data_IF_029691875828
#
_entry.id   IF_029691875828
#
_cell.length_a   1.000
_cell.length_b   1.000
_cell.length_c   1.000
_cell.angle_alpha   90.00
_cell.angle_beta   90.00
_cell.angle_gamma   90.00
#
_symmetry.space_group_name_H-M   'P 1'
#
loop_
_entity.id
_entity.type
_entity.pdbx_description
1 polymer ?
#
# COMPACT_ATOMS: atom_id res chain seq x y z
N UNK A 1 20.10 -25.51 25.27
CA UNK A 1 18.38 -24.64 25.80
C UNK A 1 18.09 -25.67 26.22
N UNK A 2 17.67 -25.11 27.68
CA UNK A 2 16.49 -25.98 28.46
C UNK A 2 15.31 -25.13 28.47
N UNK A 3 14.00 -25.81 28.61
CA UNK A 3 12.93 -25.01 28.45
C UNK A 3 12.51 -24.24 30.29
N UNK A 4 11.97 -23.31 30.29
CA UNK A 4 11.83 -22.01 31.14
C UNK A 4 10.82 -22.89 31.90
N UNK A 5 10.01 -23.52 31.54
CA UNK A 5 8.59 -24.21 32.00
C UNK A 5 8.48 -25.76 32.80
N UNK A 6 9.85 -26.47 32.24
CA UNK A 6 9.94 -27.49 32.54
C UNK A 6 11.78 -27.76 33.01
N UNK A 7 12.53 -26.87 33.24
CA UNK A 7 13.33 -26.82 33.39
C UNK A 7 14.65 -27.81 32.54
N UNK A 8 14.19 -28.44 31.59
CA UNK A 8 15.05 -29.57 30.70
C UNK A 8 15.01 -29.24 29.60
N UNK A 9 15.46 -29.88 28.65
CA UNK A 9 15.84 -30.21 27.40
C UNK A 9 14.86 -30.77 26.79
N UNK A 10 14.18 -30.40 25.76
CA UNK A 10 13.89 -31.60 24.79
C UNK A 10 14.22 -33.08 24.47
N UNK A 11 15.10 -33.14 24.51
CA UNK A 11 16.04 -34.23 24.22
C UNK A 11 16.54 -35.01 26.17
N UNK A 12 16.36 -34.69 26.95
CA UNK A 12 16.65 -35.12 28.24
C UNK A 12 14.92 -35.16 28.76
N UNK A 13 13.77 -34.94 28.03
CA UNK A 13 12.27 -35.36 28.13
C UNK A 13 12.20 -36.37 27.40
N UNK A 14 12.63 -36.39 26.03
CA UNK A 14 12.44 -37.65 25.39
C UNK A 14 13.30 -39.06 25.66
N UNK A 15 14.67 -38.84 25.98
CA UNK A 15 15.78 -39.88 25.55
C UNK A 15 16.73 -39.88 27.31
N UNK A 16 15.42 -39.27 27.90
CA UNK A 16 16.38 -38.93 29.54
C UNK A 16 18.42 -38.85 29.71
N UNK A 17 18.45 -38.00 28.48
CA UNK A 17 19.74 -38.09 28.32
C UNK A 17 20.00 -36.70 27.53
N UNK A 18 20.82 -35.86 27.69
CA UNK A 18 21.39 -35.15 26.88
C UNK A 18 22.53 -35.68 25.79
N UNK A 19 22.57 -35.34 24.34
CA UNK A 19 23.19 -35.45 23.37
C UNK A 19 24.80 -35.30 24.00
N UNK A 20 25.89 -36.31 23.88
CA UNK A 20 27.13 -35.61 24.10
C UNK A 20 27.06 -34.70 22.74
N UNK A 21 27.47 -33.29 22.65
CA UNK A 21 27.46 -32.21 21.69
C UNK A 21 29.04 -32.09 22.07
N UNK A 22 29.83 -31.71 21.13
CA UNK A 22 31.39 -31.69 21.02
C UNK A 22 31.81 -30.63 22.05
N UNK A 23 30.80 -29.73 22.22
CA UNK A 23 30.88 -28.65 23.79
C UNK A 23 31.26 -29.19 24.89
N UNK A 24 30.00 -30.26 24.88
CA UNK A 24 29.65 -30.96 25.96
C UNK A 24 30.92 -32.37 26.87
N UNK A 25 31.60 -32.88 25.46
CA UNK A 25 32.59 -33.24 26.12
C UNK A 25 33.83 -32.31 25.88
N UNK A 26 33.69 -31.23 26.05
CA UNK A 26 34.93 -30.14 26.15
C UNK A 26 34.57 -29.60 27.53
N UNK A 27 34.08 -30.32 28.72
CA UNK A 27 34.16 -29.93 30.12
C UNK A 27 35.86 -30.47 30.93
N UNK A 28 36.26 -30.10 31.53
CA UNK A 28 36.90 -30.39 32.32
C UNK A 28 37.08 -32.10 32.18
N UNK A 29 37.76 -32.58 31.50
CA UNK A 29 37.98 -34.11 31.64
C UNK A 29 38.73 -34.74 32.71
N UNK A 30 38.17 -35.44 33.60
CA UNK A 30 38.41 -35.84 35.29
C UNK A 30 38.68 -37.43 34.96
N UNK A 31 39.11 -37.72 33.80
CA UNK A 31 39.79 -39.09 33.67
C UNK A 31 41.07 -39.47 33.67
N UNK A 32 41.93 -40.66 34.06
CA UNK A 32 42.91 -40.93 34.28
C UNK A 32 44.01 -40.89 33.35
N UNK A 33 43.20 -41.44 31.55
CA UNK A 33 44.13 -41.09 30.61
C UNK A 33 44.62 -39.90 30.11
N UNK A 34 45.97 -39.38 30.05
CA UNK A 34 46.67 -38.70 29.93
C UNK A 34 46.17 -37.87 27.78
N UNK A 35 46.23 -38.74 26.99
CA UNK A 35 45.97 -39.31 25.95
C UNK A 35 44.05 -38.21 25.66
N UNK A 36 43.43 -38.66 26.61
CA UNK A 36 42.25 -38.25 26.63
C UNK A 36 42.46 -36.66 27.01
N UNK A 37 42.62 -36.47 27.80
CA UNK A 37 42.90 -35.17 28.28
C UNK A 37 43.79 -34.12 27.36
N UNK A 38 44.18 -34.48 27.21
CA UNK A 38 44.70 -33.67 25.40
C UNK A 38 43.87 -33.19 24.45
N UNK A 39 42.98 -34.72 24.46
CA UNK A 39 41.86 -34.47 23.33
C UNK A 39 41.20 -33.20 23.58
N UNK A 40 40.57 -33.67 25.17
CA UNK A 40 39.60 -32.69 25.15
C UNK A 40 39.85 -30.93 25.61
N UNK A 41 41.52 -30.69 25.61
CA UNK A 41 41.79 -29.29 25.53
C UNK A 41 41.76 -29.00 24.33
N UNK A 42 42.38 -29.85 23.14
CA UNK A 42 42.73 -29.47 22.15
C UNK A 42 41.00 -29.34 21.14
N UNK A 43 39.66 -29.65 21.93
CA UNK A 43 38.80 -29.84 21.60
C UNK A 43 38.31 -28.25 22.06
N UNK A 44 38.65 -27.64 23.35
CA UNK A 44 37.88 -26.62 24.15
C UNK A 44 38.71 -25.28 23.48
N UNK A 45 40.17 -25.63 23.14
CA UNK A 45 40.97 -24.40 22.41
C UNK A 45 40.19 -24.28 21.08
N UNK A 46 39.72 -25.34 20.53
CA UNK A 46 39.40 -24.88 19.02
C UNK A 46 37.82 -24.14 19.12
N UNK A 47 36.78 -24.73 20.44
CA UNK A 47 35.71 -24.09 20.42
C UNK A 47 35.79 -22.91 20.88
N UNK A 48 37.00 -22.33 21.87
CA UNK A 48 37.53 -20.86 22.16
C UNK A 48 37.64 -20.35 21.06
N UNK A 49 38.34 -20.78 19.74
CA UNK A 49 38.78 -20.03 18.38
C UNK A 49 38.15 -19.91 17.96
N UNK A 50 36.70 -20.64 17.92
CA UNK A 50 35.56 -21.02 17.17
C UNK A 50 34.75 -19.61 17.54
N UNK A 51 34.54 -19.67 18.43
CA UNK A 51 33.71 -18.33 19.41
C UNK A 51 34.29 -17.40 19.12
N UNK A 52 35.74 -16.76 19.05
CA UNK A 52 36.44 -15.54 18.74
C UNK A 52 35.85 -15.45 17.32
N UNK A 53 35.95 -16.17 16.41
CA UNK A 53 35.93 -16.06 15.00
C UNK A 53 34.35 -15.24 14.43
N UNK A 54 33.47 -16.20 15.44
CA UNK A 54 31.75 -16.07 15.52
C UNK A 54 31.82 -14.27 15.79
N UNK A 55 32.06 -14.48 16.93
CA UNK A 55 32.33 -12.60 17.57
C UNK A 55 32.60 -11.86 16.59
N UNK A 56 33.58 -12.00 15.88
CA UNK A 56 34.65 -11.06 14.74
C UNK A 56 33.83 -11.40 13.55
N UNK A 57 33.15 -12.09 13.27
CA UNK A 57 31.75 -11.72 11.95
C UNK A 57 31.00 -10.67 12.60
N UNK A 58 30.36 -11.27 13.90
CA UNK A 58 28.90 -10.60 14.13
C UNK A 58 29.61 -9.08 14.40
N UNK A 59 30.62 -8.90 15.01
CA UNK A 59 31.28 -7.21 14.93
C UNK A 59 31.29 -6.70 13.05
N UNK A 60 32.40 -7.58 12.29
CA UNK A 60 32.44 -7.35 10.92
C UNK A 60 31.10 -6.67 10.59
N UNK A 61 29.88 -7.91 10.36
CA UNK A 61 27.68 -7.76 10.43
C UNK A 61 27.95 -6.50 10.73
N UNK A 62 28.15 -6.22 11.99
CA UNK A 62 27.46 -4.90 12.53
C UNK A 62 28.03 -3.43 12.19
N UNK A 63 29.30 -3.82 12.06
CA UNK A 63 30.27 -2.71 11.28
C UNK A 63 29.83 -2.26 9.91
N UNK A 64 29.58 -3.04 9.07
CA UNK A 64 28.83 -2.92 7.78
C UNK A 64 27.35 -2.62 7.54
N UNK A 65 26.97 -3.21 8.44
CA UNK A 65 25.15 -2.46 8.60
C UNK A 65 24.74 -1.48 9.55
N UNK A 66 25.96 -0.99 10.56
CA UNK A 66 25.71 0.12 10.99
C UNK A 66 26.64 1.50 10.39
N UNK A 67 27.82 0.90 9.28
CA UNK A 67 27.49 2.34 8.49
C UNK A 67 26.66 2.92 7.60
N UNK A 68 25.72 2.29 7.26
CA UNK A 68 24.74 3.20 6.04
C UNK A 68 23.57 3.72 7.31
N UNK A 69 23.94 3.62 8.45
CA UNK A 69 22.46 3.70 9.35
C UNK A 69 22.52 5.13 9.32
N UNK A 70 21.62 5.96 10.14
CA UNK A 70 21.62 7.03 10.85
C UNK A 70 20.69 7.01 11.88
N UNK A 71 20.95 6.96 13.41
CA UNK A 71 20.38 6.75 14.53
C UNK A 71 19.12 7.78 14.15
N UNK A 72 18.22 6.77 14.43
CA UNK A 72 16.54 7.97 14.26
C UNK A 72 16.26 7.84 15.95
N UNK A 73 16.17 8.91 16.26
CA UNK A 73 15.45 8.93 18.04
C UNK A 73 14.37 10.12 17.66
N UNK A 74 12.83 9.45 18.40
CA UNK A 74 11.64 10.79 18.49
C UNK A 74 11.64 10.89 19.70
N UNK A 75 10.52 12.17 20.35
CA UNK A 75 10.48 12.43 21.29
C UNK A 75 8.75 12.23 21.62
N UNK A 76 8.52 12.33 22.88
CA UNK A 76 6.62 12.37 23.26
C UNK A 76 6.52 13.46 22.77
N UNK A 77 5.30 13.39 21.45
CA UNK A 77 4.64 14.79 21.34
C UNK A 77 4.78 14.85 19.98
N UNK A 78 6.05 14.50 18.93
CA UNK A 78 6.42 13.81 17.97
C UNK A 78 5.79 13.65 17.10
N UNK A 79 5.24 14.78 15.75
CA UNK A 79 4.84 14.00 14.10
C UNK A 79 5.30 13.14 13.95
N UNK A 80 4.79 11.60 13.76
CA UNK A 80 5.68 11.01 12.27
C UNK A 80 4.97 10.26 11.67
N UNK A 81 4.75 9.97 10.24
CA UNK A 81 3.96 9.50 9.39
C UNK A 81 4.42 7.85 9.77
N UNK A 82 2.88 7.32 9.49
CA UNK A 82 3.58 6.01 9.56
C UNK A 82 3.49 5.26 8.09
N UNK A 83 4.45 4.31 8.08
CA UNK A 83 4.94 3.52 6.92
C UNK A 83 3.57 2.59 6.99
N UNK A 84 2.54 2.13 6.44
CA UNK A 84 2.16 0.93 6.41
C UNK A 84 2.46 0.04 5.18
N UNK A 85 2.68 -1.15 5.92
CA UNK A 85 3.05 -2.21 4.34
C UNK A 85 1.83 -3.17 4.17
N UNK A 86 1.54 -3.19 2.61
CA UNK A 86 0.56 -3.47 2.30
C UNK A 86 0.20 -5.07 2.32
N UNK A 87 0.95 -5.72 2.31
CA UNK A 87 1.29 -6.98 2.62
C UNK A 87 0.25 -7.64 3.96
N UNK A 88 0.42 -6.69 5.23
CA UNK A 88 0.31 -6.83 6.65
C UNK A 88 -1.56 -6.77 6.71
N UNK A 89 -1.73 -5.75 5.73
CA UNK A 89 -2.94 -4.61 6.10
C UNK A 89 -3.80 -5.51 5.35
N UNK A 90 -5.22 -6.25 6.26
CA UNK A 90 -6.58 -6.94 5.19
C UNK A 90 -6.85 -5.48 4.34
N UNK A 91 -7.13 -4.35 4.72
CA UNK A 91 -7.63 -3.50 4.26
C UNK A 91 -7.20 -3.17 2.81
N UNK A 92 -6.04 -3.17 2.76
CA UNK A 92 -5.10 -2.63 1.48
C UNK A 92 -5.53 -4.24 0.22
N UNK A 93 -5.79 -5.08 0.45
CA UNK A 93 -5.68 -6.18 -0.13
C UNK A 93 -6.65 -5.90 -1.40
N UNK A 94 -7.61 -5.25 -1.76
CA UNK A 94 -8.67 -5.11 -2.33
C UNK A 94 -8.53 -3.36 -3.24
N UNK A 95 -7.01 -3.08 -2.88
CA UNK A 95 -6.29 -1.90 -3.27
C UNK A 95 -4.96 -2.39 -4.08
N UNK A 96 -4.90 -1.74 -5.59
CA UNK A 96 -3.73 -2.32 -5.89
C UNK A 96 -2.57 -1.37 -5.45
N UNK A 97 -1.32 -1.70 -5.25
CA UNK A 97 -0.61 -1.79 -5.11
C UNK A 97 0.55 -0.27 -4.55
N UNK A 98 0.23 0.28 -6.25
CA UNK A 98 0.60 1.52 -6.79
C UNK A 98 -0.21 2.71 -6.09
N UNK A 99 -1.29 2.25 -6.18
CA UNK A 99 -2.38 3.11 -5.27
C UNK A 99 -2.25 3.67 -3.77
N UNK A 100 -2.08 2.62 -3.15
CA UNK A 100 -1.72 2.44 -1.33
C UNK A 100 -0.52 3.73 -1.18
N UNK A 101 -1.06 4.63 -0.29
CA UNK A 101 -0.15 5.93 0.12
C UNK A 101 1.20 4.92 0.93
N UNK A 102 1.93 5.01 0.62
CA UNK A 102 3.29 5.00 1.43
C UNK A 102 3.69 5.22 2.67
N UNK A 103 3.22 6.14 2.89
CA UNK A 103 2.89 6.67 4.69
C UNK A 103 1.76 7.37 4.52
N UNK A 104 1.07 7.17 5.80
CA UNK A 104 -0.42 7.58 6.19
C UNK A 104 -0.24 8.47 7.23
N UNK A 105 -1.18 8.93 7.47
CA UNK A 105 -1.48 10.25 8.26
C UNK A 105 -0.36 10.63 9.49
N UNK A 106 0.07 11.81 9.71
CA UNK A 106 0.89 12.17 10.69
C UNK A 106 -0.04 11.48 12.00
N UNK A 107 0.87 11.10 13.07
CA UNK A 107 0.30 10.67 14.18
C UNK A 107 0.89 11.27 14.89
N UNK A 108 1.16 11.56 16.56
CA UNK A 108 1.76 11.94 17.72
C UNK A 108 1.80 11.04 18.53
N UNK A 109 3.66 11.06 18.82
CA UNK A 109 3.87 9.64 19.44
C UNK A 109 3.72 9.87 21.17
N UNK A 110 2.77 8.84 21.38
CA UNK A 110 2.83 8.67 22.99
C UNK A 110 3.22 8.34 23.93
N UNK A 111 4.31 7.25 23.64
CA UNK A 111 5.59 6.91 24.60
C UNK A 111 6.14 6.04 23.51
N UNK A 112 7.49 5.89 24.15
CA UNK A 112 8.68 5.24 23.84
C UNK A 112 8.29 3.77 24.69
N UNK A 113 8.25 3.02 24.06
CA UNK A 113 7.96 1.90 24.57
C UNK A 113 9.63 0.72 24.32
N UNK A 114 10.15 1.22 24.00
CA UNK A 114 11.84 0.62 23.90
C UNK A 114 13.27 1.57 23.27
N UNK A 115 14.30 0.91 22.92
CA UNK A 115 15.00 1.67 22.54
C UNK A 115 14.95 2.00 21.05
N UNK A 116 13.97 0.96 20.23
CA UNK A 116 13.94 1.43 18.84
C UNK A 116 12.19 1.75 18.38
N UNK A 117 10.90 1.15 19.76
CA UNK A 117 9.90 0.89 19.69
C UNK A 117 9.01 2.08 20.36
N UNK A 118 8.05 2.76 19.08
CA UNK A 118 7.23 4.07 19.65
C UNK A 118 5.72 3.56 19.71
N UNK A 119 4.88 4.02 20.64
CA UNK A 119 3.58 3.82 20.61
C UNK A 119 2.68 5.51 20.40
N UNK A 120 2.05 5.01 18.96
CA UNK A 120 1.49 5.84 18.25
C UNK A 120 -0.07 6.51 18.42
N UNK A 121 -0.62 7.12 18.50
CA UNK A 121 -2.01 7.57 18.86
C UNK A 121 -2.96 7.00 17.51
N UNK A 122 -2.79 5.98 17.65
CA UNK A 122 -3.82 5.31 15.97
C UNK A 122 -5.41 5.98 16.34
N UNK A 123 -6.08 6.10 15.54
CA UNK A 123 -7.98 6.20 15.20
C UNK A 123 -7.86 4.69 15.26
N UNK A 124 -9.04 4.55 16.33
CA UNK A 124 -9.28 3.06 16.64
C UNK A 124 -9.96 2.40 15.12
N UNK A 125 -10.08 3.48 14.10
CA UNK A 125 -11.15 2.92 13.07
C UNK A 125 -10.30 1.81 12.60
N UNK A 126 -8.35 1.83 13.00
CA UNK A 126 -7.29 1.41 12.13
C UNK A 126 -7.33 0.24 13.60
N UNK A 127 -7.56 -0.91 12.85
CA UNK A 127 -7.31 -1.75 14.02
C UNK A 127 -6.18 -2.84 14.10
N UNK A 128 -4.87 -1.91 14.07
CA UNK A 128 -3.66 -2.52 14.26
C UNK A 128 -3.25 -1.93 16.02
N UNK A 129 -1.67 -2.76 16.03
CA UNK A 129 -0.92 -2.64 17.18
C UNK A 129 -0.86 -1.11 17.36
N UNK A 130 -0.44 -0.81 18.23
CA UNK A 130 -0.21 0.97 18.20
C UNK A 130 1.21 1.12 18.39
N UNK A 131 2.42 -0.08 18.59
CA UNK A 131 3.61 0.14 18.46
C UNK A 131 4.30 0.08 17.68
N UNK A 132 5.40 0.70 17.15
CA UNK A 132 5.75 0.67 15.66
C UNK A 132 7.21 0.86 15.90
N UNK A 133 8.28 0.16 15.14
CA UNK A 133 10.03 -0.02 14.79
C UNK A 133 10.38 1.70 14.51
N UNK A 134 10.46 2.35 14.52
CA UNK A 134 11.68 3.20 13.85
C UNK A 134 11.86 3.65 12.52
N UNK A 135 11.88 2.23 12.16
CA UNK A 135 12.41 2.33 10.65
C UNK A 135 11.10 2.58 9.71
N UNK A 136 9.45 2.34 10.63
CA UNK A 136 8.51 2.92 10.04
C UNK A 136 7.73 3.92 10.45
N UNK A 137 8.72 4.88 10.64
CA UNK A 137 8.44 6.19 11.12
C UNK A 137 9.18 6.97 10.26
N UNK A 138 8.32 8.21 10.01
CA UNK A 138 9.54 9.40 8.93
C UNK A 138 8.84 10.53 9.98
N UNK A 139 9.51 11.37 10.39
CA UNK A 139 9.44 12.65 10.86
C UNK A 139 8.35 13.49 9.85
N UNK A 140 7.12 14.01 10.40
CA UNK A 140 6.56 14.87 9.70
C UNK A 140 6.98 16.68 10.48
N UNK A 141 7.34 17.03 9.90
CA UNK A 141 7.55 18.62 9.71
C UNK A 141 6.50 19.75 9.06
N UNK A 142 5.43 20.42 10.11
CA UNK A 142 4.43 21.22 9.51
C UNK A 142 5.29 22.44 9.21
N UNK A 143 4.90 22.78 7.38
CA UNK A 143 5.23 23.85 7.18
C UNK A 143 4.88 25.10 7.78
N UNK A 144 5.29 26.14 8.18
CA UNK A 144 4.12 26.84 9.05
C UNK A 144 3.45 28.51 7.44
N UNK A 145 4.92 28.49 6.84
CA UNK A 145 3.91 29.20 6.07
C UNK A 145 3.15 29.36 4.65
N UNK A 146 3.11 27.81 4.38
CA UNK A 146 1.75 27.54 3.13
C UNK A 146 1.81 25.74 4.00
N UNK A 147 0.15 25.97 4.82
CA UNK A 147 0.07 24.59 5.53
C UNK A 147 -0.98 23.68 4.56
N UNK A 148 -1.38 24.19 3.10
CA UNK A 148 -1.53 23.98 2.19
C UNK A 148 -0.56 22.77 1.74
N UNK A 149 0.51 22.68 1.49
CA UNK A 149 1.63 22.04 0.89
C UNK A 149 2.24 20.62 1.62
N UNK A 150 1.48 20.87 3.04
CA UNK A 150 1.68 19.40 3.52
C UNK A 150 -0.42 18.45 2.87
N UNK A 151 -0.86 18.73 2.28
CA UNK A 151 -1.88 18.13 2.77
C UNK A 151 -2.28 17.34 1.14
N UNK A 152 -2.09 16.38 1.71
CA UNK A 152 -2.54 15.50 -0.10
C UNK A 152 -4.17 15.62 -0.15
N UNK A 153 -4.27 15.98 -1.11
CA UNK A 153 -5.72 16.18 -2.08
C UNK A 153 -6.54 14.57 -1.69
N UNK A 154 -5.49 13.56 -1.48
CA UNK A 154 -6.00 11.81 -1.54
C UNK A 154 -7.07 11.82 -0.39
N UNK A 155 -7.99 10.88 -0.39
CA UNK A 155 -9.01 10.58 0.52
C UNK A 155 -8.13 9.71 1.42
N UNK A 156 -8.28 10.11 3.14
CA UNK A 156 -7.88 9.13 3.85
C UNK A 156 -8.07 7.78 3.64
N UNK A 157 -7.71 6.84 4.45
CA UNK A 157 -7.85 5.29 4.42
C UNK A 157 -9.12 5.33 5.27
N UNK A 158 -8.97 5.91 6.55
CA UNK A 158 -9.69 6.10 7.50
C UNK A 158 -11.57 6.40 6.71
N UNK A 159 -11.79 6.89 5.67
CA UNK A 159 -13.12 6.89 4.96
C UNK A 159 -13.19 5.94 4.43
N UNK A 160 -14.21 5.53 4.88
CA UNK A 160 -14.80 4.45 3.83
C UNK A 160 -15.63 5.40 3.08
N UNK A 161 -15.44 5.99 2.00
CA UNK A 161 -16.39 6.45 1.12
C UNK A 161 -18.03 6.15 1.48
N UNK A 162 -18.66 6.57 2.26
CA UNK A 162 -20.25 6.97 2.00
C UNK A 162 -20.22 7.69 1.30
N UNK A 163 -20.69 7.39 -0.21
CA UNK A 163 -21.14 8.09 -0.96
C UNK A 163 -22.75 8.47 -0.39
N UNK A 164 -23.05 9.00 0.38
CA UNK A 164 -24.38 9.00 0.94
C UNK A 164 -24.60 10.55 0.08
N UNK A 165 -24.77 10.62 -0.82
CA UNK A 165 -25.27 12.07 -1.74
C UNK A 165 -26.70 11.68 -1.60
N UNK A 166 -27.26 12.51 -0.73
CA UNK A 166 -28.92 12.35 -0.66
C UNK A 166 -29.29 12.48 -1.52
N UNK A 167 -29.77 11.47 -2.54
CA UNK A 167 -30.67 11.22 -3.48
C UNK A 167 -31.93 12.44 -3.26
N UNK A 168 -32.40 13.20 -3.41
CA UNK A 168 -33.18 14.38 -3.73
C UNK A 168 -34.56 13.67 -4.08
N UNK A 169 -34.51 13.60 -4.97
CA UNK A 169 -35.88 13.04 -5.67
C UNK A 169 -35.68 11.96 -7.15
N UNK A 170 -35.80 10.54 -6.55
CA UNK A 170 -36.05 9.36 -7.62
C UNK A 170 -37.06 9.22 -8.06
N UNK A 171 -37.20 10.13 -9.88
CA UNK A 171 -38.27 9.59 -10.71
C UNK A 171 -38.70 8.39 -11.04
N UNK A 172 -37.89 7.80 -10.63
CA UNK A 172 -38.35 6.13 -10.86
C UNK A 172 -36.94 5.44 -10.98
N UNK A 173 -37.23 3.81 -10.50
CA UNK A 173 -36.62 2.66 -10.15
C UNK A 173 -37.00 1.78 -10.87
N UNK A 174 -35.90 0.99 -11.35
CA UNK A 174 -35.93 0.03 -12.91
C UNK A 174 -35.39 -1.24 -12.60
N UNK A 175 -35.30 -2.29 -12.09
CA UNK A 175 -34.90 -3.81 -11.72
C UNK A 175 -34.30 -4.59 -13.10
N UNK A 176 -33.21 -4.35 -13.39
CA UNK A 176 -33.17 -5.50 -14.62
C UNK A 176 -32.20 -6.62 -14.37
N UNK A 177 -32.53 -7.65 -14.75
CA UNK A 177 -32.29 -9.16 -14.08
C UNK A 177 -31.55 -9.66 -15.66
N UNK A 178 -30.18 -9.81 -15.64
CA UNK A 178 -29.32 -11.16 -16.53
C UNK A 178 -29.05 -12.42 -16.20
N UNK A 179 -29.50 -13.29 -17.04
CA UNK A 179 -28.64 -14.77 -16.05
C UNK A 179 -27.41 -14.71 -16.15
N UNK A 180 -26.85 -14.95 -14.23
CA UNK A 180 -25.64 -15.35 -14.00
C UNK A 180 -24.86 -13.82 -13.71
N UNK A 181 -25.57 -12.73 -13.88
CA UNK A 181 -24.73 -11.41 -13.13
C UNK A 181 -25.84 -10.75 -12.43
N UNK A 182 -25.16 -9.92 -10.97
CA UNK A 182 -26.17 -9.42 -9.91
C UNK A 182 -26.93 -8.76 -10.56
N UNK A 183 -28.28 -8.39 -10.17
CA UNK A 183 -29.47 -7.60 -10.67
C UNK A 183 -29.03 -6.34 -10.56
N UNK A 184 -29.27 -5.58 -11.82
CA UNK A 184 -28.77 -3.83 -11.66
C UNK A 184 -29.87 -2.78 -11.40
N UNK A 185 -29.56 -1.85 -10.42
CA UNK A 185 -31.19 -1.19 -9.98
C UNK A 185 -30.77 -0.13 -10.62
N UNK A 186 -31.56 0.88 -11.41
CA UNK A 186 -31.26 2.13 -12.20
C UNK A 186 -32.01 2.70 -11.48
N UNK A 187 -31.31 4.16 -11.48
CA UNK A 187 -32.58 5.57 -11.25
C UNK A 187 -32.67 6.47 -11.60
N UNK A 188 -33.85 6.97 -12.62
CA UNK A 188 -33.70 8.46 -12.74
C UNK A 188 -33.97 9.16 -11.83
N UNK A 189 -33.02 10.19 -11.41
CA UNK A 189 -33.29 11.51 -10.91
C UNK A 189 -33.46 12.87 -11.89
N UNK A 190 -34.01 13.87 -11.52
CA UNK A 190 -34.07 15.21 -12.01
C UNK A 190 -32.84 15.36 -11.67
N UNK A 191 -32.15 16.10 -12.45
CA UNK A 191 -30.85 17.01 -12.17
C UNK A 191 -31.02 17.97 -13.35
N UNK A 192 -30.49 19.13 -12.36
CA UNK A 192 -30.91 20.74 -13.10
C UNK A 192 -29.11 21.06 -13.97
N UNK A 193 -29.86 21.91 -14.84
CA UNK A 193 -28.63 21.80 -15.88
C UNK A 193 -26.94 22.11 -15.44
N UNK A 194 -26.90 22.84 -14.39
CA UNK A 194 -26.19 23.30 -13.48
C UNK A 194 -25.07 22.07 -13.17
N UNK A 195 -26.31 21.30 -12.33
CA UNK A 195 -25.61 19.68 -11.67
C UNK A 195 -25.09 19.36 -13.13
N UNK A 196 -25.65 19.44 -14.23
CA UNK A 196 -25.08 17.85 -15.11
C UNK A 196 -23.73 18.82 -15.26
N UNK A 197 -23.63 20.01 -16.04
CA UNK A 197 -22.45 20.38 -16.15
C UNK A 197 -21.22 20.51 -14.98
N UNK A 198 -21.76 20.06 -13.39
CA UNK A 198 -20.95 20.13 -12.32
C UNK A 198 -20.63 18.99 -12.23
N UNK A 199 -21.61 17.97 -12.86
CA UNK A 199 -20.82 16.31 -12.16
C UNK A 199 -19.97 16.24 -14.09
N UNK A 200 -19.68 16.78 -15.02
CA UNK A 200 -19.20 16.52 -15.99
C UNK A 200 -17.71 17.46 -15.63
N UNK A 201 -17.55 18.14 -14.94
CA UNK A 201 -16.22 18.63 -14.18
C UNK A 201 -15.65 17.44 -13.26
N UNK A 202 -14.69 17.15 -14.01
CA UNK A 202 -13.67 16.12 -13.10
C UNK A 202 -12.73 16.60 -11.48
N UNK A 203 -13.26 16.67 -10.44
CA UNK A 203 -12.72 17.37 -9.51
C UNK A 203 -11.67 15.67 -9.30
N UNK A 204 -10.54 15.91 -9.52
CA UNK A 204 -9.13 15.40 -9.10
C UNK A 204 -8.32 15.04 -10.20
N UNK A 205 -6.89 14.69 -10.33
CA UNK A 205 -5.45 15.04 -10.36
C UNK A 205 -5.74 14.02 -12.06
N UNK A 206 -6.07 13.12 -12.39
CA UNK A 206 -6.36 12.88 -14.11
C UNK A 206 -7.38 12.01 -13.95
N UNK A 207 -8.04 11.88 -15.30
CA UNK A 207 -9.08 11.65 -16.15
C UNK A 207 -8.25 12.15 -17.85
N UNK A 208 -7.67 11.38 -18.51
CA UNK A 208 -7.26 11.69 -20.02
C UNK A 208 -9.07 11.61 -20.59
N UNK A 209 -9.67 12.76 -20.63
CA UNK A 209 -10.96 13.09 -20.97
C UNK A 209 -10.41 13.14 -22.65
N UNK A 210 -10.20 12.31 -23.66
CA UNK A 210 -10.09 12.91 -25.05
C UNK A 210 -11.76 12.83 -24.96
N UNK A 211 -12.15 14.64 -25.02
CA UNK A 211 -13.59 14.86 -25.58
C UNK A 211 -13.52 16.49 -26.74
N UNK A 212 -12.72 15.51 -28.16
CA UNK A 212 -13.09 16.99 -28.86
C UNK A 212 -13.94 17.69 -29.15
N UNK A 213 -14.30 18.67 -28.63
CA UNK A 213 -15.17 20.06 -29.05
C UNK A 213 -14.74 20.32 -30.43
N UNK A 214 -15.68 19.78 -31.16
CA UNK A 214 -16.00 20.77 -32.53
C UNK A 214 -16.86 21.34 -32.80
N UNK A 215 -16.82 22.73 -32.38
CA UNK A 215 -17.83 23.73 -33.00
C UNK A 215 -16.69 24.81 -33.86
N UNK A 216 -17.49 24.96 -35.60
CA UNK A 216 -17.50 26.18 -35.91
C UNK A 216 -19.17 26.25 -35.89
N UNK A 217 -19.84 27.17 -35.76
CA UNK A 217 -21.11 27.64 -35.95
C UNK A 217 -21.79 27.41 -37.14
N UNK A 218 -21.77 25.77 -37.79
CA UNK A 218 -22.40 25.61 -38.84
C UNK A 218 -23.33 24.11 -38.91
N UNK A 219 -24.21 24.41 -38.30
CA UNK A 219 -25.56 23.60 -38.43
C UNK A 219 -26.06 23.47 -39.20
N UNK A 220 -25.71 22.74 -40.33
CA UNK A 220 -26.46 22.19 -41.27
C UNK A 220 -27.78 21.15 -41.18
N UNK A 221 -28.68 21.59 -41.75
CA UNK A 221 -29.71 20.53 -41.57
C UNK A 221 -29.48 19.49 -42.23
N UNK A 222 -29.75 18.35 -41.80
CA UNK A 222 -28.80 17.04 -42.56
C UNK A 222 -29.59 16.78 -43.90
N UNK A 223 -31.12 16.82 -44.28
CA UNK A 223 -31.55 16.92 -45.75
C UNK A 223 -30.21 17.70 -46.15
N UNK A 224 -29.83 19.21 -46.54
CA UNK A 224 -28.86 20.10 -47.21
C UNK A 224 -27.32 19.38 -47.12
N UNK A 225 -26.87 19.10 -45.65
CA UNK A 225 -25.43 18.39 -45.65
C UNK A 225 -25.06 17.76 -47.21
N UNK A 226 -25.34 16.91 -47.61
CA UNK A 226 -25.05 15.71 -48.59
C UNK A 226 -24.95 17.14 -49.87
N UNK A 227 -25.41 18.32 -50.05
CA UNK A 227 -25.18 19.10 -51.20
C UNK A 227 -24.09 19.90 -50.74
N UNK A 228 -23.96 20.20 -49.95
CA UNK A 228 -22.55 20.92 -49.26
C UNK A 228 -21.46 20.30 -49.32
N UNK A 229 -21.74 19.16 -48.94
CA UNK A 229 -20.72 18.48 -48.79
C UNK A 229 -19.81 18.71 -49.87
N UNK A 230 -20.79 18.09 -51.22
CA UNK A 230 -20.14 17.80 -52.77
C UNK A 230 -19.94 18.91 -53.41
N UNK A 231 -20.59 20.05 -52.70
CA UNK A 231 -20.12 21.73 -53.00
C UNK A 231 -18.62 22.41 -52.89
N UNK A 232 -18.24 21.75 -51.38
CA UNK A 232 -17.21 21.77 -50.90
C UNK A 232 -15.81 21.20 -51.74
N UNK A 233 -15.93 19.69 -51.74
CA UNK A 233 -14.80 18.91 -52.34
C UNK A 233 -14.98 19.32 -54.02
N UNK A 234 -15.41 19.81 -54.58
CA UNK A 234 -15.55 19.90 -55.47
C UNK A 234 -16.01 18.57 -56.89
N UNK A 235 -16.73 17.84 -56.03
CA UNK A 235 -17.61 16.99 -56.48
C UNK A 235 -18.69 16.24 -56.95
N UNK A 236 -19.24 17.98 -57.82
CA UNK A 236 -20.39 17.85 -57.96
C UNK A 236 -21.21 16.76 -59.28
N UNK A 237 -19.86 16.59 -59.77
CA UNK A 237 -20.64 15.73 -61.11
C UNK A 237 -20.60 14.12 -60.64
N UNK A 238 -20.33 13.58 -59.68
CA UNK A 238 -20.62 12.20 -59.08
C UNK A 238 -21.98 12.32 -58.18
N UNK A 239 -22.87 12.86 -59.22
CA UNK A 239 -24.30 12.31 -58.89
C UNK A 239 -24.88 10.70 -58.25
N UNK A 240 -24.67 10.09 -59.04
CA UNK A 240 -24.93 8.61 -57.85
C UNK A 240 -24.53 8.63 -56.55
N UNK A 241 -23.27 8.81 -56.34
CA UNK A 241 -22.64 9.07 -55.20
C UNK A 241 -23.69 10.08 -54.13
N UNK A 242 -23.54 11.37 -54.96
CA UNK A 242 -24.61 12.34 -53.87
C UNK A 242 -26.20 11.48 -53.85
N UNK A 243 -26.48 10.86 -54.20
CA UNK A 243 -27.83 10.36 -54.23
C UNK A 243 -27.71 9.41 -53.14
N UNK A 244 -27.00 8.66 -53.38
CA UNK A 244 -26.87 7.22 -52.36
C UNK A 244 -26.60 8.09 -51.09
N UNK A 245 -26.11 8.86 -50.68
CA UNK A 245 -25.54 9.94 -49.62
C UNK A 245 -26.76 10.68 -48.89
N UNK A 246 -27.49 11.10 -50.29
CA UNK A 246 -28.80 11.98 -49.39
C UNK A 246 -29.89 10.61 -49.06
N UNK A 247 -29.72 9.40 -49.41
CA UNK A 247 -30.73 8.44 -48.91
C UNK A 247 -30.23 8.14 -47.62
N UNK A 248 -29.38 7.89 -47.15
CA UNK A 248 -28.40 7.74 -45.95
C UNK A 248 -28.31 9.08 -44.81
N UNK A 249 -28.82 9.81 -45.40
CA UNK A 249 -28.87 10.97 -44.33
C UNK A 249 -30.37 11.11 -44.38
N UNK A 250 -31.62 10.45 -44.61
CA UNK A 250 -33.05 10.62 -44.96
C UNK A 250 -33.59 9.62 -43.65
N UNK A 251 -32.77 9.29 -42.41
CA UNK A 251 -33.41 8.32 -41.35
C UNK A 251 -34.07 8.87 -40.25
#
# INVERSE_FOLDING_TARGET
MRSEATNQSPFEIAIGQQPLTPLALAGDYKGRSPLAAQVARSWNEQADVVRSYLDKAGCKMKKWVDKRRRPKEYNLGDMVMLKLLSQQFKSFRKVHKGLIRKYEEPFPIMAKVGKVSYRLELPPKLKIHPVFHVSLLKPHYDDKEDPSCGESHRAPTTVVKSYDKEVEYVLSDGLERRRGVPPTRHYLKMVTVEEMWSTQRAEGPATIMAIGTATPPNCFLQNAYPDFYFRITNSKHKTELKEKFKRICKI
#
